data_IF_007658399310
#
_entry.id   IF_007658399310
#
_cell.length_a   1.000
_cell.length_b   1.000
_cell.length_c   1.000
_cell.angle_alpha   90.00
_cell.angle_beta   90.00
_cell.angle_gamma   90.00
#
_symmetry.space_group_name_H-M   'P 1'
#
loop_
_entity.id
_entity.type
_entity.pdbx_description
1 polymer ?
#
# COMPACT_ATOMS: atom_id res chain seq x y z
N UNK A 1 5.90 22.31 -15.53
CA UNK A 1 6.09 20.74 -15.81
C UNK A 1 6.76 20.40 -14.08
N UNK A 2 7.33 21.19 -13.23
CA UNK A 2 7.82 21.32 -12.45
C UNK A 2 6.86 21.45 -10.91
N UNK A 3 5.49 21.61 -11.25
CA UNK A 3 4.74 21.91 -10.07
C UNK A 3 3.96 20.83 -10.44
N UNK A 4 4.03 20.00 -11.39
CA UNK A 4 2.77 18.85 -11.20
C UNK A 4 3.49 17.33 -10.56
N UNK A 5 5.05 17.31 -10.41
CA UNK A 5 5.56 16.60 -9.78
C UNK A 5 5.79 16.62 -8.27
N UNK A 6 5.49 17.79 -8.32
CA UNK A 6 5.79 18.35 -6.59
C UNK A 6 4.60 18.76 -6.16
N UNK A 7 3.40 19.49 -6.77
CA UNK A 7 2.66 20.07 -5.50
C UNK A 7 2.17 18.60 -4.71
N UNK A 8 1.81 19.06 -3.89
CA UNK A 8 0.87 18.29 -2.60
C UNK A 8 -0.39 18.06 -2.41
N UNK A 9 -1.42 17.46 -2.61
CA UNK A 9 -2.56 17.35 -2.50
C UNK A 9 -3.45 18.35 -2.31
N UNK A 10 -2.92 19.24 -1.37
CA UNK A 10 -3.86 20.86 -0.93
C UNK A 10 -3.56 21.77 -2.29
N UNK A 11 -2.72 21.81 -3.00
CA UNK A 11 -2.40 22.67 -3.90
C UNK A 11 -2.72 22.28 -5.62
N UNK A 12 -2.58 20.91 -5.70
CA UNK A 12 -2.99 19.68 -6.89
C UNK A 12 -4.77 20.14 -6.52
N UNK A 13 -5.24 19.24 -5.50
CA UNK A 13 -6.55 19.88 -5.19
C UNK A 13 -7.10 19.98 -4.07
N UNK A 14 -7.45 21.51 -3.76
CA UNK A 14 -7.69 21.59 -2.50
C UNK A 14 -8.76 20.85 -1.78
N UNK A 15 -10.18 20.37 -3.06
CA UNK A 15 -11.28 20.51 -2.67
C UNK A 15 -11.47 19.14 -2.04
N UNK A 16 -10.42 18.43 -2.78
CA UNK A 16 -10.06 16.45 -2.41
C UNK A 16 -9.26 16.79 -0.72
N UNK A 17 -8.56 17.23 -0.85
CA UNK A 17 -7.72 18.04 0.40
C UNK A 17 -8.79 18.36 1.61
N UNK A 18 -9.59 19.13 1.21
CA UNK A 18 -11.03 19.82 2.30
C UNK A 18 -11.55 18.08 2.75
N UNK A 19 -12.02 17.72 2.37
CA UNK A 19 -12.72 16.36 2.38
C UNK A 19 -12.09 15.45 3.30
N UNK A 20 -10.61 15.05 3.09
CA UNK A 20 -9.69 14.58 3.55
C UNK A 20 -9.51 15.07 5.05
N UNK A 21 -9.35 16.40 5.41
CA UNK A 21 -9.54 16.62 6.72
C UNK A 21 -10.82 16.62 7.47
N UNK A 22 -11.60 16.45 6.87
CA UNK A 22 -13.44 16.09 7.29
C UNK A 22 -13.13 14.79 8.13
N UNK A 23 -12.76 13.92 7.20
CA UNK A 23 -12.46 12.78 7.61
C UNK A 23 -11.76 12.40 8.69
N UNK A 24 -10.37 13.40 8.44
CA UNK A 24 -9.81 12.96 9.78
C UNK A 24 -10.12 13.33 11.23
N UNK A 25 -11.24 14.67 10.91
CA UNK A 25 -12.23 15.15 11.98
C UNK A 25 -13.06 14.36 12.74
N UNK A 26 -13.54 13.42 11.74
CA UNK A 26 -14.68 12.45 12.11
C UNK A 26 -13.73 11.15 12.99
N UNK A 27 -12.99 10.78 12.37
CA UNK A 27 -11.83 10.22 13.46
C UNK A 27 -11.56 10.34 14.31
N UNK A 28 -11.17 11.62 14.37
CA UNK A 28 -10.68 12.37 15.56
C UNK A 28 -11.78 12.30 16.74
N UNK A 29 -13.06 12.51 16.39
CA UNK A 29 -14.14 12.57 17.46
C UNK A 29 -15.05 11.46 17.50
N UNK A 30 -14.92 10.46 16.72
CA UNK A 30 -15.94 9.18 16.55
C UNK A 30 -15.40 8.51 17.78
N UNK A 31 -16.10 7.23 18.41
CA UNK A 31 -15.50 6.54 18.53
C UNK A 31 -15.83 5.56 17.94
N UNK A 32 -15.12 4.68 17.00
CA UNK A 32 -15.32 3.53 16.33
C UNK A 32 -15.34 2.41 16.45
N UNK A 33 -16.15 1.77 16.51
CA UNK A 33 -16.83 0.60 17.15
C UNK A 33 -17.33 -0.72 15.75
N UNK A 34 -16.52 -0.56 14.57
CA UNK A 34 -16.82 -1.60 13.44
C UNK A 34 -15.42 -2.03 13.55
N UNK A 35 -15.86 -3.74 14.29
CA UNK A 35 -15.05 -4.60 14.70
C UNK A 35 -13.74 -4.65 13.31
N UNK A 36 -13.77 -4.60 12.46
CA UNK A 36 -12.87 -5.03 10.92
C UNK A 36 -12.39 -3.41 10.51
N UNK A 37 -12.18 -2.29 11.23
CA UNK A 37 -11.74 -1.04 11.39
C UNK A 37 -10.72 -0.99 11.73
N UNK A 38 -9.80 -0.23 11.47
CA UNK A 38 -8.32 0.31 12.50
C UNK A 38 -7.97 1.25 12.15
N UNK A 39 -6.90 1.86 12.66
CA UNK A 39 -5.80 2.77 12.09
C UNK A 39 -4.59 2.82 11.68
N UNK A 40 -4.45 2.56 10.86
CA UNK A 40 -2.50 2.37 10.06
C UNK A 40 -1.30 3.85 10.74
N UNK A 41 -0.60 2.92 11.26
CA UNK A 41 0.44 4.19 11.56
C UNK A 41 0.92 4.96 10.24
N UNK A 42 1.43 5.94 10.69
CA UNK A 42 2.25 6.83 9.91
C UNK A 42 2.49 6.43 8.31
N UNK A 43 3.42 5.37 8.82
CA UNK A 43 5.07 4.82 8.03
C UNK A 43 4.15 4.15 7.16
N UNK A 44 2.91 3.28 7.36
CA UNK A 44 2.07 2.88 6.70
C UNK A 44 1.47 3.40 5.47
N UNK A 45 1.05 5.01 5.80
CA UNK A 45 0.57 5.59 4.82
C UNK A 45 1.26 6.08 3.84
N UNK A 46 2.61 6.79 4.50
CA UNK A 46 3.75 6.90 3.48
C UNK A 46 4.12 5.80 2.79
N UNK A 47 4.41 5.03 3.19
CA UNK A 47 4.48 3.58 2.43
C UNK A 47 3.48 3.54 1.08
N UNK A 48 2.60 3.60 1.34
CA UNK A 48 1.12 3.12 0.20
C UNK A 48 1.32 4.85 -0.83
N UNK A 49 1.41 5.67 -0.24
CA UNK A 49 1.66 6.80 -1.19
C UNK A 49 3.06 7.34 -2.21
N UNK A 50 3.97 6.27 -2.26
CA UNK A 50 5.57 6.74 -2.94
C UNK A 50 5.76 6.61 -4.14
N UNK A 51 6.71 6.63 -4.66
CA UNK A 51 7.26 6.59 -5.73
C UNK A 51 7.02 4.93 -6.45
N UNK A 52 6.65 3.43 -5.51
CA UNK A 52 6.99 2.67 -5.59
C UNK A 52 5.64 1.98 -7.06
N UNK A 53 4.62 3.48 -6.76
CA UNK A 53 3.42 3.05 -7.71
C UNK A 53 3.50 2.83 -8.97
N UNK A 54 4.43 3.80 -9.15
CA UNK A 54 5.26 4.13 -11.03
C UNK A 54 5.57 2.86 -11.87
N UNK A 55 5.90 1.99 -10.52
CA UNK A 55 6.38 0.65 -11.18
C UNK A 55 5.83 -0.90 -11.82
N UNK A 56 5.76 -0.87 -12.88
CA UNK A 56 4.80 -2.25 -13.58
C UNK A 56 6.16 -3.31 -12.97
N UNK A 57 5.54 -4.17 -12.22
CA UNK A 57 6.56 -5.80 -12.10
C UNK A 57 5.95 -6.75 -12.01
N UNK A 58 5.15 -7.02 -13.31
CA UNK A 58 4.83 -8.24 -13.31
C UNK A 58 5.76 -10.05 -13.07
N UNK A 59 5.37 -10.43 -12.20
CA UNK A 59 6.33 -12.18 -11.97
C UNK A 59 6.78 -11.91 -10.63
N UNK A 60 7.39 -12.34 -9.87
CA UNK A 60 8.15 -12.59 -8.97
C UNK A 60 9.31 -11.88 -8.86
N UNK A 61 9.71 -11.42 -7.39
CA UNK A 61 11.08 -11.67 -7.46
C UNK A 61 12.13 -12.47 -8.07
N UNK A 62 13.25 -11.55 -9.14
CA UNK A 62 13.83 -13.06 -9.68
C UNK A 62 13.73 -13.41 -10.99
N UNK A 63 12.22 -13.30 -10.82
CA UNK A 63 11.83 -14.03 -12.03
C UNK A 63 10.44 -13.06 -12.51
N UNK A 64 10.62 -11.84 -12.94
CA UNK A 64 10.14 -10.27 -13.76
C UNK A 64 9.76 -11.05 -15.37
N UNK A 65 8.70 -10.57 -15.70
CA UNK A 65 8.60 -10.26 -17.33
C UNK A 65 9.43 -9.19 -17.94
N UNK A 66 9.84 -8.36 -16.98
CA UNK A 66 10.16 -6.66 -17.09
C UNK A 66 11.48 -6.02 -16.51
N UNK A 67 12.29 -5.58 -16.99
CA UNK A 67 13.36 -4.74 -16.30
C UNK A 67 13.50 -3.56 -15.33
N UNK A 68 14.59 -3.57 -14.29
CA UNK A 68 14.00 -2.50 -13.51
C UNK A 68 13.73 -2.84 -12.60
N UNK A 69 13.04 -3.91 -11.64
CA UNK A 69 12.26 -4.48 -10.99
C UNK A 69 13.33 -4.38 -9.35
N UNK A 70 14.54 -4.20 -9.39
CA UNK A 70 15.46 -4.68 -8.44
C UNK A 70 15.05 -4.06 -7.32
N UNK A 71 14.45 -2.80 -6.81
CA UNK A 71 13.95 -2.15 -5.58
C UNK A 71 12.86 -2.99 -5.14
N UNK A 72 11.53 -3.23 -6.30
CA UNK A 72 10.61 -4.20 -6.10
C UNK A 72 10.77 -5.61 -5.64
N UNK A 73 12.34 -6.27 -6.25
CA UNK A 73 12.08 -7.01 -5.64
C UNK A 73 12.67 -6.87 -4.37
N UNK A 74 13.72 -6.22 -3.55
CA UNK A 74 13.47 -6.26 -2.23
C UNK A 74 12.69 -5.87 -1.70
N UNK A 75 11.64 -4.97 -1.63
CA UNK A 75 10.04 -4.63 -1.05
C UNK A 75 9.74 -5.84 -0.88
N UNK A 76 9.35 -6.27 -1.97
CA UNK A 76 8.20 -7.79 -1.83
C UNK A 76 9.19 -9.00 -1.45
N UNK A 77 10.91 -9.54 -1.46
CA UNK A 77 11.27 -10.29 -0.90
C UNK A 77 11.41 -10.18 1.04
N UNK A 78 11.62 -9.20 1.19
CA UNK A 78 11.23 -7.82 2.76
C UNK A 78 10.24 -9.05 3.22
N UNK A 79 9.01 -8.36 2.41
CA UNK A 79 7.90 -8.82 3.10
C UNK A 79 7.63 -10.17 3.06
N UNK A 80 7.70 -11.12 2.10
CA UNK A 80 7.55 -12.29 2.23
C UNK A 80 8.19 -12.80 3.34
N UNK A 81 9.48 -12.26 4.09
CA UNK A 81 10.11 -13.08 5.03
C UNK A 81 9.29 -12.36 6.14
N UNK A 82 9.07 -10.99 6.10
CA UNK A 82 8.23 -10.91 7.44
C UNK A 82 7.12 -11.38 7.36
N UNK A 83 6.60 -11.46 6.44
CA UNK A 83 4.89 -12.13 7.03
C UNK A 83 5.40 -14.40 7.34
N UNK A 84 6.02 -14.52 6.86
CA UNK A 84 6.67 -15.72 6.71
C UNK A 84 7.43 -16.04 8.85
N UNK A 85 8.02 -14.61 9.24
CA UNK A 85 8.29 -14.99 10.01
C UNK A 85 7.14 -14.59 11.09
N UNK A 86 6.48 -13.92 10.77
CA UNK A 86 5.36 -13.63 11.89
C UNK A 86 4.16 -14.49 12.03
N UNK A 87 4.05 -15.37 10.92
CA UNK A 87 2.97 -16.83 11.22
C UNK A 87 3.55 -17.38 11.50
N UNK A 88 5.23 -17.98 10.84
CA UNK A 88 5.99 -19.02 11.26
C UNK A 88 5.40 -20.12 9.93
N UNK A 89 5.37 -19.61 8.84
CA UNK A 89 4.78 -20.52 7.70
C UNK A 89 5.90 -20.36 6.25
N UNK A 90 5.81 -21.46 5.54
CA UNK A 90 6.49 -21.59 4.62
C UNK A 90 6.70 -21.11 3.50
N UNK A 91 5.73 -20.76 3.19
CA UNK A 91 5.10 -19.77 1.82
C UNK A 91 4.11 -18.72 2.22
N UNK A 92 4.38 -17.67 1.48
CA UNK A 92 3.83 -16.47 1.31
C UNK A 92 3.65 -15.90 0.28
N UNK A 93 2.31 -15.41 -0.34
CA UNK A 93 2.34 -14.85 -1.67
C UNK A 93 1.20 -13.66 -0.94
N UNK A 94 2.12 -12.07 -1.59
CA UNK A 94 1.60 -10.75 -1.13
C UNK A 94 1.25 -10.01 -1.99
N UNK A 95 0.93 -10.38 -2.57
CA UNK A 95 0.50 -9.31 -4.26
C UNK A 95 -0.86 -9.50 -4.27
N UNK A 96 -1.74 -10.52 -3.91
CA UNK A 96 -3.17 -10.30 -3.74
C UNK A 96 -4.21 -8.64 -3.33
N UNK A 97 -4.48 -8.18 -4.03
CA UNK A 97 -4.82 -6.52 -3.55
C UNK A 97 -6.05 -6.55 -2.34
N UNK A 98 -6.76 -7.51 -2.08
CA UNK A 98 -7.53 -7.88 -1.44
C UNK A 98 -8.10 -9.03 -1.04
N UNK A 99 -8.83 -9.06 0.19
CA UNK A 99 -8.87 -10.75 0.96
C UNK A 99 -9.99 -11.51 -0.25
N UNK A 100 -10.68 -10.56 -0.79
CA UNK A 100 -11.59 -10.94 -1.83
C UNK A 100 -10.95 -11.88 -2.99
N UNK A 101 -10.29 -11.14 -3.44
CA UNK A 101 -8.93 -11.48 -4.90
C UNK A 101 -7.96 -12.72 -4.25
N UNK A 102 -7.59 -12.42 -3.12
CA UNK A 102 -6.69 -14.08 -2.45
C UNK A 102 -7.55 -15.01 -2.23
N UNK A 103 -9.21 -15.29 -2.17
CA UNK A 103 -9.62 -16.16 -1.86
C UNK A 103 -9.72 -16.44 -3.36
N UNK A 104 -9.98 -15.88 -4.69
CA UNK A 104 -10.61 -16.17 -5.83
C UNK A 104 -9.04 -16.65 -6.48
N UNK A 105 -7.78 -16.48 -5.90
CA UNK A 105 -6.79 -16.85 -6.61
C UNK A 105 -5.94 -18.45 -5.97
N UNK A 106 -7.39 -18.65 -5.16
CA UNK A 106 -7.11 -20.16 -4.20
C UNK A 106 -7.76 -21.24 -4.77
N UNK A 107 -9.09 -20.62 -5.11
CA UNK A 107 -10.81 -21.52 -5.23
C UNK A 107 -10.90 -20.84 -6.85
#
# INVERSE_FOLDING_TARGET
MQDFFNDGLLIGDPLVYAITQKELGRQQKGIELIASENYVSKAVMEAQGNIMTNKYAEGYPGKRYYGGCWAVDEVESLAIERAKALFGCEYVNVQPHSGSQANQAVF
#
